data_IF_005614868361
#
_entry.id   IF_005614868361
#
_cell.length_a   1.000
_cell.length_b   1.000
_cell.length_c   1.000
_cell.angle_alpha   90.00
_cell.angle_beta   90.00
_cell.angle_gamma   90.00
#
_symmetry.space_group_name_H-M   'P 1'
#
loop_
_entity.id
_entity.type
_entity.pdbx_description
1 polymer ?
#
# COMPACT_ATOMS: atom_id res chain seq x y z
N UNK A 1 -13.32 23.10 -3.48
CA UNK A 1 -12.67 22.19 -4.88
C UNK A 1 -11.52 21.36 -4.36
N UNK A 2 -11.00 20.38 -3.41
CA UNK A 2 -9.65 19.85 -3.42
C UNK A 2 -8.76 20.12 -4.65
N UNK A 3 -7.76 20.71 -4.07
CA UNK A 3 -6.91 20.91 -5.43
C UNK A 3 -6.27 19.34 -5.42
N UNK A 4 -6.30 18.83 -6.68
CA UNK A 4 -5.43 17.57 -7.47
C UNK A 4 -4.01 17.78 -7.23
N UNK A 5 -3.37 16.33 -6.02
CA UNK A 5 -1.99 16.02 -5.99
C UNK A 5 -1.74 16.27 -4.44
N UNK A 6 -0.37 15.58 -4.21
CA UNK A 6 0.12 15.75 -2.93
C UNK A 6 0.31 16.69 -1.82
N UNK A 7 -0.01 16.52 -0.84
CA UNK A 7 0.38 17.89 0.44
C UNK A 7 1.02 16.89 1.54
N UNK A 8 2.12 18.20 1.76
CA UNK A 8 2.99 17.42 2.60
C UNK A 8 1.75 17.45 4.52
N UNK A 9 2.14 16.95 5.32
CA UNK A 9 1.26 16.83 6.67
C UNK A 9 2.55 16.23 7.82
N UNK A 10 2.88 17.50 8.76
CA UNK A 10 3.49 16.60 9.89
C UNK A 10 2.37 15.69 10.96
N UNK A 11 2.42 15.00 11.61
CA UNK A 11 1.65 14.56 11.74
C UNK A 11 2.47 14.17 13.57
N UNK A 12 1.97 14.51 14.60
CA UNK A 12 2.47 14.15 15.45
C UNK A 12 1.38 13.51 16.52
N UNK A 13 1.74 12.17 16.92
CA UNK A 13 0.38 11.17 17.71
C UNK A 13 1.67 10.95 19.17
N UNK A 14 1.16 11.61 20.15
CA UNK A 14 1.92 11.01 21.27
C UNK A 14 0.83 10.97 22.64
N UNK A 15 -0.15 10.50 21.94
CA UNK A 15 -1.20 9.59 22.95
C UNK A 15 -1.07 8.59 23.50
N UNK A 16 -0.10 7.63 22.90
CA UNK A 16 0.28 6.25 23.34
C UNK A 16 2.02 6.17 23.54
N UNK A 17 2.50 5.07 24.22
CA UNK A 17 3.68 5.27 24.65
C UNK A 17 4.87 5.03 23.28
N UNK A 18 4.13 5.18 22.07
CA UNK A 18 4.93 5.26 20.85
C UNK A 18 4.63 6.90 20.20
N UNK A 19 5.41 7.66 20.86
CA UNK A 19 6.33 8.87 20.14
C UNK A 19 6.11 8.34 18.87
N UNK A 20 5.24 8.70 17.86
CA UNK A 20 5.52 8.58 16.81
C UNK A 20 5.50 10.03 15.44
N UNK A 21 6.82 10.18 14.98
CA UNK A 21 7.04 11.37 14.39
C UNK A 21 6.68 11.23 13.18
N UNK A 22 5.77 11.36 12.00
CA UNK A 22 5.78 11.14 10.61
C UNK A 22 5.56 12.25 10.13
N UNK A 23 6.51 12.63 8.73
CA UNK A 23 6.34 13.21 6.78
C UNK A 23 5.26 12.41 6.85
N UNK A 24 4.38 12.75 6.16
CA UNK A 24 3.72 12.55 5.43
C UNK A 24 3.36 13.05 4.20
N UNK A 25 3.12 12.55 2.91
CA UNK A 25 2.72 12.88 1.87
C UNK A 25 1.68 12.45 1.25
N UNK A 26 0.79 12.98 1.29
CA UNK A 26 -0.83 12.54 0.91
C UNK A 26 -1.57 13.19 -0.26
N UNK A 27 -2.00 12.39 -1.11
CA UNK A 27 -3.57 12.79 -1.22
C UNK A 27 -4.74 12.92 -0.94
N UNK A 28 -5.41 14.49 -0.78
CA UNK A 28 -6.68 14.34 0.00
C UNK A 28 -8.09 14.69 -0.79
N UNK A 29 -7.64 14.04 -2.61
CA UNK A 29 -8.74 13.59 -3.36
C UNK A 29 -9.50 12.32 -2.89
N UNK A 30 -8.55 11.33 -1.86
CA UNK A 30 -8.82 10.44 -2.02
C UNK A 30 -10.02 9.88 -0.44
N UNK A 31 -9.98 11.47 0.45
CA UNK A 31 -10.73 11.51 1.60
C UNK A 31 -10.95 12.79 2.19
N UNK A 32 -11.76 12.85 3.08
CA UNK A 32 -11.98 14.63 3.04
C UNK A 32 -11.26 14.83 5.10
N UNK A 33 -11.24 13.40 5.39
CA UNK A 33 -10.77 13.15 6.23
C UNK A 33 -8.92 13.55 6.67
N UNK A 34 -8.46 14.07 7.56
CA UNK A 34 -7.17 14.37 7.92
C UNK A 34 -6.53 12.94 8.00
N UNK A 35 -5.08 13.13 6.67
CA UNK A 35 -4.67 12.13 7.09
C UNK A 35 -3.88 11.68 8.86
N UNK A 36 -3.97 10.33 8.50
CA UNK A 36 -3.33 9.51 10.14
C UNK A 36 -2.01 9.86 10.57
N UNK A 37 -1.53 9.47 9.56
CA UNK A 37 -0.16 9.43 9.12
C UNK A 37 0.49 7.95 9.08
N UNK A 38 1.48 7.41 8.89
CA UNK A 38 2.04 5.76 8.89
C UNK A 38 1.38 5.46 7.54
N UNK A 39 1.51 4.10 7.12
CA UNK A 39 1.24 3.30 6.34
C UNK A 39 0.30 1.98 6.82
N UNK A 40 -0.36 1.99 8.04
CA UNK A 40 -1.26 0.90 8.66
C UNK A 40 -2.55 0.79 8.60
N UNK A 41 -3.18 -0.37 8.78
CA UNK A 41 -4.58 -0.77 8.47
C UNK A 41 -5.32 1.29 8.48
N UNK A 42 -6.94 0.69 7.62
CA UNK A 42 -7.25 1.71 7.65
C UNK A 42 -6.99 3.39 7.17
N UNK A 43 -5.46 3.04 6.76
CA UNK A 43 -5.49 3.77 5.72
C UNK A 43 -6.17 4.64 4.37
N UNK A 44 -6.49 5.78 4.46
CA UNK A 44 -7.59 6.31 3.52
C UNK A 44 -6.79 6.56 2.63
N UNK A 45 -5.74 7.80 2.80
CA UNK A 45 -5.59 8.26 1.63
C UNK A 45 -3.72 7.44 1.60
N UNK A 46 -3.77 7.46 -0.46
CA UNK A 46 -2.62 7.20 -0.98
C UNK A 46 -1.26 8.26 -0.49
N UNK A 47 -0.04 7.67 -0.14
CA UNK A 47 0.86 8.68 -0.59
C UNK A 47 2.10 8.00 -0.12
N UNK A 48 3.45 8.52 0.68
CA UNK A 48 4.25 8.28 1.13
C UNK A 48 3.85 8.46 2.73
N UNK A 49 4.80 8.23 3.87
CA UNK A 49 4.87 8.57 4.89
C UNK A 49 6.36 7.52 5.46
N UNK A 50 7.24 8.66 6.30
CA UNK A 50 8.44 7.98 6.73
C UNK A 50 8.27 8.38 7.96
N UNK A 51 8.38 7.65 9.13
CA UNK A 51 8.33 7.29 10.47
C UNK A 51 9.32 6.81 11.02
N UNK A 52 9.85 7.38 12.37
CA UNK A 52 10.61 6.49 13.06
C UNK A 52 10.40 5.85 14.13
N UNK A 53 10.91 4.82 14.51
CA UNK A 53 10.71 3.33 14.86
C UNK A 53 11.78 3.37 15.91
N UNK A 54 11.56 3.54 17.35
CA UNK A 54 12.58 3.72 18.49
C UNK A 54 13.22 2.25 18.95
N UNK A 55 12.09 1.47 18.49
CA UNK A 55 12.18 -0.05 18.74
C UNK A 55 12.73 -1.09 18.00
N UNK A 56 13.63 -0.06 16.85
CA UNK A 56 13.73 -1.42 15.40
C UNK A 56 15.42 -1.24 15.34
N UNK A 57 16.12 -1.76 14.99
CA UNK A 57 17.12 -2.14 14.46
C UNK A 57 17.39 -0.72 13.53
N UNK A 58 16.26 -0.78 12.59
CA UNK A 58 15.89 -0.05 11.15
C UNK A 58 15.28 0.77 12.07
N UNK A 59 15.75 2.10 12.34
CA UNK A 59 15.02 3.38 13.49
C UNK A 59 14.44 3.99 12.61
N UNK A 60 14.35 4.09 11.23
CA UNK A 60 13.06 4.71 10.06
C UNK A 60 12.62 3.72 8.84
N UNK A 61 11.56 3.90 8.88
CA UNK A 61 10.86 3.22 7.59
C UNK A 61 10.30 4.60 7.02
N UNK A 62 10.19 4.22 5.47
CA UNK A 62 9.50 5.03 4.45
C UNK A 62 8.72 3.56 3.71
N UNK A 63 7.65 4.16 4.23
CA UNK A 63 5.95 3.44 3.64
C UNK A 63 4.84 3.90 2.32
N UNK A 64 5.08 3.59 1.51
CA UNK A 64 3.85 3.75 0.44
C UNK A 64 2.82 3.31 1.38
N UNK A 65 1.64 4.59 1.31
CA UNK A 65 0.38 3.76 1.44
C UNK A 65 -0.57 3.29 0.52
N UNK A 66 -1.30 2.10 0.81
CA UNK A 66 -2.01 1.85 0.18
C UNK A 66 -3.79 1.18 0.54
N UNK A 67 -4.48 2.35 0.38
CA UNK A 67 -5.62 2.31 0.57
C UNK A 67 -6.65 1.10 0.42
N UNK A 68 -6.70 0.66 1.78
CA UNK A 68 -8.12 -0.43 1.32
C UNK A 68 -7.33 -2.11 0.67
N UNK A 69 -5.51 -1.75 0.57
CA UNK A 69 -4.75 -3.11 0.34
C UNK A 69 -4.56 -3.11 -1.07
N UNK A 70 -4.07 -4.06 -1.37
CA UNK A 70 -3.66 -4.50 -3.00
C UNK A 70 -4.45 -5.15 -3.54
N UNK A 71 -6.16 -5.85 -3.22
CA UNK A 71 -7.15 -6.45 -3.97
C UNK A 71 -7.37 -5.11 -5.09
N UNK A 72 -7.66 -4.57 -5.27
CA UNK A 72 -8.53 -3.77 -6.31
C UNK A 72 -7.19 -3.36 -7.09
N UNK A 73 -6.21 -3.10 -6.83
CA UNK A 73 -4.96 -3.08 -7.25
C UNK A 73 -4.45 -4.24 -8.38
N UNK A 74 -4.50 -5.10 -7.79
CA UNK A 74 -4.39 -6.26 -8.40
C UNK A 74 -5.44 -6.81 -9.33
N UNK A 75 -6.45 -6.64 -9.14
CA UNK A 75 -7.56 -6.72 -10.28
C UNK A 75 -7.20 -6.03 -11.28
N UNK A 76 -6.53 -4.74 -11.47
CA UNK A 76 -6.34 -3.80 -12.77
C UNK A 76 -4.76 -4.14 -12.95
N UNK A 77 -4.40 -5.65 -12.44
CA UNK A 77 -2.88 -5.59 -12.90
C UNK A 77 -2.71 -5.48 -14.51
N UNK A 78 -3.45 -5.64 -15.53
CA UNK A 78 -3.24 -5.48 -16.83
C UNK A 78 -2.64 -4.49 -17.16
N UNK A 79 -3.80 -3.43 -16.53
CA UNK A 79 -3.72 -1.67 -16.89
C UNK A 79 -3.02 -1.16 -16.31
N UNK A 80 -1.66 -2.11 -15.88
CA UNK A 80 -0.39 -1.46 -14.83
C UNK A 80 0.39 -1.59 -16.20
N UNK A 81 1.48 -0.21 -16.21
CA UNK A 81 2.58 -0.23 -16.96
C UNK A 81 3.97 -1.51 -16.69
N UNK A 82 4.80 -2.01 -17.82
CA UNK A 82 5.36 -2.48 -17.99
C UNK A 82 6.00 -3.11 -16.62
N UNK A 83 6.85 -1.92 -16.34
CA UNK A 83 7.97 -1.37 -15.06
C UNK A 83 7.18 -1.36 -13.70
N UNK A 84 6.11 -0.81 -13.60
CA UNK A 84 5.02 -1.29 -12.31
C UNK A 84 4.38 -2.65 -12.02
N UNK A 85 4.06 -3.55 -13.29
CA UNK A 85 3.90 -4.79 -13.24
C UNK A 85 4.69 -5.65 -12.48
N UNK A 86 6.31 -5.69 -13.30
CA UNK A 86 7.06 -6.35 -12.82
C UNK A 86 7.57 -5.97 -11.22
N UNK A 87 7.70 -5.04 -10.82
CA UNK A 87 8.01 -4.26 -9.49
C UNK A 87 7.09 -4.70 -8.38
N UNK A 88 5.47 -4.64 -9.18
CA UNK A 88 4.64 -5.33 -8.15
C UNK A 88 4.74 -6.75 -7.74
N UNK A 89 5.31 -7.84 -9.09
CA UNK A 89 5.45 -9.44 -8.85
C UNK A 89 6.42 -9.30 -7.85
N UNK A 90 7.68 -8.30 -7.87
CA UNK A 90 8.66 -8.61 -6.65
C UNK A 90 7.88 -8.55 -5.45
N UNK A 91 7.29 -7.46 -5.11
CA UNK A 91 7.00 -7.43 -3.84
C UNK A 91 5.72 -7.81 -2.85
N UNK A 92 5.06 -8.39 -4.20
CA UNK A 92 3.26 -8.94 -3.25
C UNK A 92 3.80 -10.50 -3.37
N UNK A 93 3.56 -10.82 -2.38
CA UNK A 93 3.76 -12.55 -1.79
C UNK A 93 2.95 -13.28 -3.04
N UNK A 94 3.38 -14.45 -3.58
CA UNK A 94 2.63 -15.39 -4.27
C UNK A 94 1.61 -16.20 -3.17
N UNK A 95 0.46 -16.76 -3.57
CA UNK A 95 -0.17 -17.59 -2.69
C UNK A 95 0.51 -18.74 -2.38
N UNK A 96 0.21 -19.01 -1.01
CA UNK A 96 0.98 -20.63 -0.91
C UNK A 96 0.07 -20.99 -0.29
N UNK A 97 -1.46 -20.96 0.14
CA UNK A 97 -2.88 -21.55 0.70
C UNK A 97 -2.35 -21.39 2.27
N UNK A 98 -1.62 -20.59 2.70
CA UNK A 98 -1.54 -20.50 4.26
C UNK A 98 -3.07 -20.09 4.54
N UNK A 99 -4.09 -19.66 4.00
CA UNK A 99 -5.42 -19.53 4.36
C UNK A 99 -5.75 -18.60 5.04
N UNK A 100 -4.50 -17.60 5.34
CA UNK A 100 -5.20 -16.18 6.45
C UNK A 100 -6.50 -15.82 6.05
N UNK A 101 -6.70 -15.75 4.99
CA UNK A 101 -7.73 -14.56 4.14
C UNK A 101 -8.93 -15.51 4.74
N UNK A 102 -9.03 -17.12 5.43
CA UNK A 102 -10.36 -17.44 5.44
C UNK A 102 -10.59 -17.82 6.58
N UNK A 103 -9.17 -17.72 7.70
CA UNK A 103 -9.24 -17.86 8.93
C UNK A 103 -10.56 -17.65 10.04
N UNK A 104 -11.37 -16.77 9.24
CA UNK A 104 -12.69 -16.78 10.10
C UNK A 104 -13.55 -16.97 9.45
N UNK A 105 -13.38 -17.80 8.36
CA UNK A 105 -14.73 -18.47 7.98
C UNK A 105 -15.03 -19.77 8.60
N UNK A 106 -16.18 -19.56 9.58
CA UNK A 106 -16.32 -20.71 10.05
C UNK A 106 -17.00 -22.22 9.28
N UNK A 107 -17.45 -21.48 8.09
CA UNK A 107 -17.91 -22.86 7.30
C UNK A 107 -17.12 -23.74 6.18
N UNK A 108 -16.06 -23.04 5.88
CA UNK A 108 -15.00 -23.88 5.26
C UNK A 108 -15.11 -23.18 3.96
N UNK A 109 -16.53 -23.00 3.69
CA UNK A 109 -16.37 -22.97 1.98
C UNK A 109 -16.25 -21.65 1.03
N UNK A 110 -15.43 -20.75 2.36
CA UNK A 110 -14.85 -19.39 1.66
C UNK A 110 -13.79 -19.37 0.12
N UNK A 111 -13.48 -19.28 -0.61
CA UNK A 111 -12.48 -19.26 -1.50
C UNK A 111 -10.70 -18.55 -0.50
N UNK A 112 -9.84 -18.75 -1.13
CA UNK A 112 -8.56 -17.95 -1.03
C UNK A 112 -8.80 -17.01 -1.84
N UNK A 113 -8.33 -15.76 -1.45
CA UNK A 113 -8.42 -14.73 -2.29
C UNK A 113 -7.08 -14.61 -3.41
N UNK A 114 -6.46 -15.38 -3.44
CA UNK A 114 -5.88 -15.40 -4.21
C UNK A 114 -5.97 -14.26 -5.80
N UNK A 115 -5.58 -13.81 -5.86
CA UNK A 115 -5.93 -12.91 -7.84
C UNK A 115 -5.06 -13.78 -8.71
N UNK A 116 -5.52 -14.16 -9.76
CA UNK A 116 -4.47 -14.44 -10.80
C UNK A 116 -4.12 -13.34 -11.65
N UNK A 117 -2.73 -13.10 -12.33
CA UNK A 117 -2.33 -12.41 -13.33
C UNK A 117 -1.17 -13.05 -13.96
N UNK A 118 -0.79 -12.62 -15.10
CA UNK A 118 -0.24 -13.15 -16.27
C UNK A 118 1.06 -11.59 -16.34
N UNK A 119 2.48 -12.25 -16.35
CA UNK A 119 3.38 -11.50 -16.30
C UNK A 119 3.94 -12.00 -16.89
N UNK A 120 4.74 -11.57 -18.50
CA UNK A 120 6.14 -12.06 -18.82
C UNK A 120 5.99 -13.40 -19.46
N UNK A 121 4.48 -14.07 -19.77
CA UNK A 121 3.75 -15.68 -20.38
C UNK A 121 3.97 -16.26 -18.94
N UNK A 122 3.92 -16.02 -18.11
CA UNK A 122 3.92 -16.60 -16.93
C UNK A 122 2.33 -16.29 -16.46
N UNK A 123 1.66 -17.30 -15.47
CA UNK A 123 1.15 -17.26 -14.64
C UNK A 123 1.48 -17.01 -13.18
N UNK A 124 0.87 -16.03 -12.55
CA UNK A 124 1.09 -15.99 -10.84
C UNK A 124 -0.44 -15.91 -10.52
N UNK A 125 0.02 -16.09 -9.11
CA UNK A 125 -1.18 -16.32 -7.87
C UNK A 125 -0.73 -15.58 -7.07
N UNK A 126 -1.32 -14.32 -6.71
CA UNK A 126 -0.87 -13.25 -5.91
C UNK A 126 -1.84 -12.83 -4.78
N UNK A 127 -1.05 -12.77 -3.54
CA UNK A 127 -1.91 -12.31 -2.26
C UNK A 127 -2.31 -11.29 -2.30
N UNK A 128 -3.62 -10.93 -1.89
CA UNK A 128 -4.00 -9.11 -2.03
C UNK A 128 -3.94 -9.00 -0.95
N UNK A 129 -3.82 -9.78 0.67
CA UNK A 129 -3.91 -9.03 1.78
C UNK A 129 -2.38 -9.15 2.87
N UNK A 130 -1.30 -9.79 1.62
CA UNK A 130 0.04 -9.22 2.01
C UNK A 130 0.59 -8.83 0.61
N UNK A 131 1.74 -7.26 0.82
CA UNK A 131 2.00 -7.01 2.20
C UNK A 131 0.75 -5.85 3.09
N UNK A 132 -0.38 -6.05 2.71
CA UNK A 132 -1.27 -5.21 3.40
C UNK A 132 -1.94 -4.61 3.19
N UNK A 133 -1.45 -2.78 3.91
CA UNK A 133 -1.71 -1.77 3.28
C UNK A 133 -0.36 -0.71 2.81
N UNK A 134 0.78 -1.32 3.20
CA UNK A 134 1.94 -0.90 2.36
C UNK A 134 2.63 -1.94 1.74
N UNK A 135 3.82 -0.95 1.10
CA UNK A 135 4.76 -1.29 0.73
C UNK A 135 6.20 -0.25 1.79
N UNK A 136 7.03 -0.94 1.91
CA UNK A 136 7.89 0.02 3.16
C UNK A 136 9.43 -0.56 3.12
N UNK A 137 10.29 0.36 3.26
CA UNK A 137 12.08 0.21 2.98
C UNK A 137 12.71 0.98 3.73
N UNK A 138 13.89 0.83 4.01
CA UNK A 138 15.05 1.76 5.27
C UNK A 138 16.21 2.48 4.15
N UNK A 139 15.60 2.44 3.11
CA UNK A 139 16.61 3.22 1.89
C UNK A 139 16.05 3.36 0.66
N UNK A 140 16.58 4.40 -0.10
CA UNK A 140 15.79 4.91 -1.23
C UNK A 140 16.61 4.79 -2.56
N UNK A 141 16.56 4.30 -3.80
CA UNK A 141 17.45 4.45 -4.83
C UNK A 141 16.75 5.38 -5.63
N UNK A 142 17.24 5.96 -6.89
CA UNK A 142 16.26 6.36 -7.96
C UNK A 142 15.34 5.70 -8.58
N UNK A 143 16.00 4.59 -8.24
CA UNK A 143 14.73 3.10 -9.39
C UNK A 143 13.89 2.84 -8.33
N UNK A 144 14.04 2.81 -7.30
CA UNK A 144 12.81 2.58 -6.70
C UNK A 144 11.84 4.12 -5.91
N UNK A 145 12.55 4.95 -6.37
CA UNK A 145 11.45 6.02 -6.17
C UNK A 145 10.94 6.62 -7.46
N UNK A 146 10.89 6.26 -8.87
CA UNK A 146 10.56 6.36 -9.98
C UNK A 146 9.46 4.88 -9.51
N UNK A 147 9.68 3.77 -9.11
CA UNK A 147 8.51 2.73 -8.71
C UNK A 147 7.38 3.09 -8.37
N UNK A 148 7.64 3.98 -7.25
CA UNK A 148 6.61 4.75 -6.25
C UNK A 148 6.08 5.44 -7.01
N UNK A 149 6.65 6.86 -7.57
CA UNK A 149 5.99 7.31 -8.55
C UNK A 149 5.16 7.25 -9.57
N UNK A 150 5.29 5.79 -10.59
CA UNK A 150 4.31 5.36 -10.85
C UNK A 150 3.06 4.16 -10.47
N UNK A 151 3.20 3.50 -9.43
CA UNK A 151 2.78 3.28 -8.32
C UNK A 151 1.28 4.21 -8.19
N UNK A 152 1.85 5.23 -7.23
CA UNK A 152 1.32 6.39 -6.98
C UNK A 152 0.33 7.07 -7.81
N UNK A 153 0.45 7.33 -8.56
CA UNK A 153 0.04 7.48 -10.35
C UNK A 153 -1.12 6.92 -10.48
N UNK A 154 -0.54 5.66 -10.55
CA UNK A 154 -1.58 4.25 -11.15
C UNK A 154 -2.67 4.12 -10.19
N UNK A 155 -2.18 4.34 -8.81
CA UNK A 155 -3.29 4.25 -7.51
C UNK A 155 -4.80 5.45 -7.20
N UNK A 156 -3.65 6.65 -7.66
CA UNK A 156 -4.70 7.68 -8.20
C UNK A 156 -5.78 7.82 -9.01
N UNK A 157 -5.82 6.87 -9.96
CA UNK A 157 -7.13 6.34 -10.52
C UNK A 157 -8.26 6.33 -9.71
N UNK A 158 -8.04 5.68 -8.92
CA UNK A 158 -9.09 4.94 -7.80
C UNK A 158 -9.57 5.43 -6.78
N UNK A 159 -9.33 7.16 -6.77
CA UNK A 159 -9.79 7.99 -5.76
C UNK A 159 -11.33 7.98 -5.48
N UNK A 160 -12.36 8.19 -6.43
CA UNK A 160 -13.04 8.40 -6.99
C UNK A 160 -14.36 7.31 -6.63
N UNK A 161 -12.97 5.79 -6.64
CA UNK A 161 -14.50 4.84 -6.33
C UNK A 161 -14.65 4.52 -4.40
N UNK A 162 -14.38 5.68 -4.02
CA UNK A 162 -14.39 5.38 -2.61
C UNK A 162 -15.03 7.14 -1.86
N UNK A 163 -15.95 7.36 -2.64
CA UNK A 163 -16.82 8.19 -1.86
C UNK A 163 -18.13 7.30 -1.83
#
# INVERSE_FOLDING_TARGET
>A
MNDRGYKSFDIYDATASDCKFSLTYANPVWSNEFPKGGCEYKIKHTGISMRYEPYSSESWILGVCIPGGMKVYLEHFDEMPAGLQGFVISRVKRCDGCRYCVQTDKTGNRPLAKISVQYEGNAYSLCPYYPGYRFWWTSMDDTLADHIIVLLGFMDRFADNKK
#
